data_IF_485647237513
#
_entry.id   IF_485647237513
#
_cell.length_a   1.000
_cell.length_b   1.000
_cell.length_c   1.000
_cell.angle_alpha   90.00
_cell.angle_beta   90.00
_cell.angle_gamma   90.00
#
_symmetry.space_group_name_H-M   'P 1'
#
loop_
_entity.id
_entity.type
_entity.pdbx_description
1 polymer ?
#
# COMPACT_ATOMS: atom_id res chain seq x y z
N UNK A 1 15.17 -36.83 -9.23
CA UNK A 1 15.48 -37.33 -7.80
C UNK A 1 14.80 -37.06 -6.33
N UNK A 2 14.42 -38.23 -5.88
CA UNK A 2 13.98 -37.96 -4.49
C UNK A 2 14.74 -37.88 -3.52
N UNK A 3 15.01 -36.97 -2.64
CA UNK A 3 16.02 -36.92 -1.72
C UNK A 3 15.58 -37.61 0.10
N UNK A 4 16.47 -38.23 0.00
CA UNK A 4 16.56 -39.36 1.41
C UNK A 4 15.54 -38.90 2.48
N UNK A 5 15.92 -36.91 2.86
CA UNK A 5 15.40 -36.66 4.06
C UNK A 5 15.84 -35.13 4.30
N UNK A 6 15.07 -34.37 4.49
CA UNK A 6 15.51 -32.74 4.63
C UNK A 6 16.65 -32.18 4.56
N UNK A 7 17.33 -33.17 5.30
CA UNK A 7 19.19 -32.64 5.53
C UNK A 7 19.81 -32.41 3.89
N UNK A 8 19.82 -33.85 3.50
CA UNK A 8 19.73 -33.51 2.01
C UNK A 8 19.88 -32.88 1.55
N UNK A 9 18.05 -32.80 1.24
CA UNK A 9 17.48 -31.51 0.89
C UNK A 9 17.93 -30.04 0.62
N UNK A 10 18.28 -29.74 1.99
CA UNK A 10 18.49 -28.23 2.58
C UNK A 10 20.15 -28.30 2.12
N UNK A 11 20.86 -29.36 2.15
CA UNK A 11 22.10 -29.41 1.30
C UNK A 11 22.06 -28.81 -0.50
N UNK A 12 21.17 -29.65 -0.60
CA UNK A 12 21.24 -29.33 -2.08
C UNK A 12 20.72 -28.35 -2.65
N UNK A 13 19.79 -27.55 -2.06
CA UNK A 13 19.38 -26.29 -1.78
C UNK A 13 20.02 -25.50 -2.02
N UNK A 14 20.82 -25.24 -0.59
CA UNK A 14 22.07 -24.83 -0.36
C UNK A 14 23.11 -24.60 -1.49
N UNK A 15 23.34 -25.59 -2.41
CA UNK A 15 24.67 -25.63 -3.06
C UNK A 15 24.15 -25.00 -4.35
N UNK A 16 22.43 -25.49 -4.67
CA UNK A 16 22.19 -24.80 -5.95
C UNK A 16 21.72 -23.35 -5.93
N UNK A 17 21.83 -22.63 -4.93
CA UNK A 17 21.80 -21.41 -4.80
C UNK A 17 22.71 -20.53 -4.65
N UNK A 18 23.87 -20.86 -3.99
CA UNK A 18 25.61 -20.57 -4.47
C UNK A 18 25.88 -20.37 -5.48
N UNK A 19 25.69 -21.61 -6.44
CA UNK A 19 26.12 -21.72 -7.81
C UNK A 19 25.53 -20.41 -8.65
N UNK A 20 24.25 -20.78 -7.87
CA UNK A 20 23.36 -19.38 -9.10
C UNK A 20 22.74 -17.93 -8.27
N UNK A 21 23.73 -17.68 -7.64
CA UNK A 21 23.02 -16.79 -6.69
C UNK A 21 23.07 -15.39 -7.23
N UNK A 22 24.36 -14.95 -8.03
CA UNK A 22 23.83 -13.69 -8.58
C UNK A 22 22.79 -13.84 -10.15
N UNK A 23 22.87 -14.76 -10.37
CA UNK A 23 21.51 -15.07 -11.67
C UNK A 23 20.27 -14.80 -10.72
N UNK A 24 19.93 -15.73 -9.50
CA UNK A 24 18.54 -14.71 -8.39
C UNK A 24 18.49 -13.93 -8.27
N UNK A 25 19.57 -13.35 -7.83
CA UNK A 25 19.36 -11.98 -7.39
C UNK A 25 19.11 -11.06 -8.05
N UNK A 26 20.04 -11.16 -9.79
CA UNK A 26 19.57 -10.30 -11.13
C UNK A 26 17.70 -10.59 -11.53
N UNK A 27 17.49 -11.87 -11.46
CA UNK A 27 16.11 -11.99 -11.73
C UNK A 27 15.27 -11.49 -10.82
N UNK A 28 15.33 -11.60 -9.21
CA UNK A 28 14.45 -11.12 -7.94
C UNK A 28 14.46 -9.20 -8.51
N UNK A 29 15.27 -8.44 -8.69
CA UNK A 29 15.55 -7.17 -8.80
C UNK A 29 14.98 -6.90 -10.28
N UNK A 30 15.06 -7.92 -11.43
CA UNK A 30 14.39 -7.20 -12.61
C UNK A 30 12.65 -7.46 -12.20
N UNK A 31 12.34 -8.30 -11.66
CA UNK A 31 10.90 -8.49 -10.70
C UNK A 31 10.44 -7.45 -10.21
N UNK A 32 11.09 -7.00 -9.07
CA UNK A 32 10.63 -5.93 -8.60
C UNK A 32 10.34 -4.52 -8.89
N UNK A 33 11.59 -4.03 -10.13
CA UNK A 33 11.41 -2.94 -10.56
C UNK A 33 10.25 -3.38 -11.41
N UNK A 34 9.97 -4.05 -12.42
CA UNK A 34 8.79 -4.61 -13.48
C UNK A 34 7.84 -4.33 -12.19
N UNK A 35 7.64 -4.58 -11.23
CA UNK A 35 6.41 -4.98 -9.91
C UNK A 35 6.03 -3.49 -9.55
N UNK A 36 7.13 -2.84 -9.45
CA UNK A 36 6.89 -0.77 -9.41
C UNK A 36 6.60 -0.63 -9.98
N UNK A 37 7.00 -0.59 -11.30
CA UNK A 37 6.39 0.32 -12.18
C UNK A 37 5.43 -0.16 -12.59
N UNK A 38 4.77 -1.34 -12.57
CA UNK A 38 3.13 -1.60 -12.59
C UNK A 38 2.17 -0.94 -11.64
N UNK A 39 2.96 -1.35 -10.80
CA UNK A 39 1.70 -0.76 -9.53
C UNK A 39 1.81 0.62 -9.80
N UNK A 40 2.73 1.87 -9.61
CA UNK A 40 2.80 2.90 -10.00
C UNK A 40 2.17 3.80 -11.10
N UNK A 41 2.29 3.06 -12.06
CA UNK A 41 1.21 3.07 -13.64
C UNK A 41 -0.03 2.85 -12.82
N UNK A 42 -0.59 1.85 -12.47
CA UNK A 42 -1.55 1.39 -12.28
C UNK A 42 -2.88 2.52 -11.02
N UNK A 43 -1.80 2.45 -9.99
CA UNK A 43 -2.28 4.05 -9.19
C UNK A 43 -2.24 5.08 -9.73
N UNK A 44 -1.78 5.89 -10.80
CA UNK A 44 -1.47 6.88 -11.47
C UNK A 44 -2.43 7.42 -12.67
N UNK A 45 -3.17 5.78 -13.07
CA UNK A 45 -4.08 5.64 -13.62
C UNK A 45 -5.84 5.69 -13.10
N UNK A 46 -5.55 5.16 -11.73
CA UNK A 46 -6.98 5.11 -11.10
C UNK A 46 -7.30 6.92 -10.78
N UNK A 47 -5.97 7.24 -10.97
CA UNK A 47 -6.02 9.25 -9.96
C UNK A 47 -6.41 9.72 -11.53
N UNK A 48 -6.20 9.52 -12.60
CA UNK A 48 -6.74 9.89 -13.47
C UNK A 48 -7.47 10.11 -13.73
N UNK A 49 -8.61 8.99 -13.77
CA UNK A 49 -10.08 9.07 -13.52
C UNK A 49 -10.73 9.44 -12.64
N UNK A 50 -9.82 9.58 -11.23
CA UNK A 50 -10.83 10.16 -10.03
C UNK A 50 -10.82 11.54 -10.38
N UNK A 51 -11.57 12.25 -8.78
CA UNK A 51 -11.78 13.46 -8.85
C UNK A 51 -12.16 13.53 -7.13
N UNK A 52 -11.92 14.61 -6.32
CA UNK A 52 -11.89 14.89 -4.86
C UNK A 52 -13.76 14.36 -5.13
N UNK A 53 -14.06 13.46 -3.78
CA UNK A 53 -15.29 13.51 -3.71
C UNK A 53 -16.21 14.38 -2.81
N UNK A 54 -15.31 15.72 -2.29
CA UNK A 54 -15.66 16.90 -1.95
C UNK A 54 -15.69 18.48 -2.00
N UNK A 55 -14.62 18.29 -2.88
CA UNK A 55 -14.72 19.48 -4.22
C UNK A 55 -14.61 19.68 -5.65
N UNK A 56 -14.51 18.19 -6.39
CA UNK A 56 -14.43 17.64 -7.76
C UNK A 56 -13.53 18.09 -8.20
N UNK A 57 -12.36 18.24 -7.46
CA UNK A 57 -10.78 18.96 -8.29
C UNK A 57 -10.48 16.99 -8.83
N UNK A 58 -9.94 17.19 -10.18
CA UNK A 58 -9.61 16.42 -10.93
C UNK A 58 -8.20 16.32 -11.49
N UNK A 59 -7.42 17.43 -11.05
CA UNK A 59 -5.67 17.41 -11.35
C UNK A 59 -5.40 16.25 -10.29
N UNK A 60 -4.51 15.07 -11.02
CA UNK A 60 -4.03 13.63 -10.32
C UNK A 60 -2.79 14.19 -9.47
N UNK A 61 -2.14 15.10 -9.76
CA UNK A 61 -1.43 15.42 -9.33
C UNK A 61 -1.38 15.64 -7.35
N UNK A 62 -2.51 16.57 -7.52
CA UNK A 62 -2.92 16.80 -5.86
C UNK A 62 -3.86 16.25 -5.32
N UNK A 63 -4.59 15.00 -6.11
CA UNK A 63 -5.23 13.68 -5.23
C UNK A 63 -4.64 12.60 -4.43
N UNK A 64 -5.34 12.90 -3.55
CA UNK A 64 -4.72 12.04 -2.28
C UNK A 64 -5.60 10.50 -2.18
N UNK A 65 -5.56 9.23 -1.74
CA UNK A 65 -6.26 8.49 -1.08
C UNK A 65 -6.18 8.51 0.35
N UNK A 66 -7.50 9.05 0.99
CA UNK A 66 -8.04 8.81 2.03
C UNK A 66 -8.84 7.65 2.58
N UNK A 67 -8.06 6.37 3.47
CA UNK A 67 -9.15 5.26 4.25
C UNK A 67 -9.69 5.79 4.53
N UNK A 68 -10.97 5.04 4.51
CA UNK A 68 -12.11 5.56 5.37
C UNK A 68 -13.06 4.01 5.48
N UNK A 69 -12.73 3.64 5.47
CA UNK A 69 -13.31 1.82 5.50
C UNK A 69 -12.17 0.84 5.29
N UNK A 70 -12.54 -0.14 6.65
CA UNK A 70 -12.22 -1.45 7.07
C UNK A 70 -10.53 -0.91 7.59
N UNK A 71 -9.87 -1.90 7.60
CA UNK A 71 -8.35 -1.69 8.23
C UNK A 71 -6.92 -1.39 7.34
N UNK A 72 -6.51 0.10 7.44
CA UNK A 72 -5.93 0.30 6.89
C UNK A 72 -4.40 -0.58 6.91
N UNK A 73 -4.24 -1.24 5.47
CA UNK A 73 -2.57 -2.32 5.58
C UNK A 73 -1.61 -1.35 5.28
N UNK A 74 -1.22 -0.16 4.38
CA UNK A 74 -0.57 0.57 4.05
C UNK A 74 -0.86 1.81 3.12
N UNK A 75 -0.07 2.64 3.12
CA UNK A 75 -0.26 3.58 2.47
C UNK A 75 -1.04 3.65 0.83
N UNK A 76 -1.85 3.84 -0.29
CA UNK A 76 -1.75 3.59 -1.84
C UNK A 76 -0.33 3.94 -2.10
N UNK A 77 0.17 5.10 -1.72
CA UNK A 77 1.27 5.41 -2.61
C UNK A 77 2.62 5.26 -2.36
N UNK A 78 2.53 4.35 -1.06
CA UNK A 78 3.55 3.35 -1.03
C UNK A 78 3.63 2.16 -1.05
N UNK A 79 2.56 1.89 -1.46
CA UNK A 79 2.14 0.64 -2.62
C UNK A 79 2.99 0.17 -3.61
N UNK A 80 3.03 1.45 -4.73
CA UNK A 80 3.60 1.69 -6.18
C UNK A 80 5.55 2.16 -5.60
N UNK A 81 6.06 1.54 -4.41
CA UNK A 81 7.15 2.19 -5.07
C UNK A 81 8.06 0.13 -3.70
N UNK A 82 6.73 -0.58 -4.14
CA UNK A 82 6.53 -2.25 -3.46
C UNK A 82 6.17 -3.52 -4.36
N UNK A 83 6.38 -4.22 -3.97
CA UNK A 83 6.22 -5.78 -5.38
C UNK A 83 4.96 -6.25 -4.93
N UNK A 84 3.54 -5.34 -4.28
CA UNK A 84 2.65 -5.62 -4.20
C UNK A 84 2.28 -6.58 -5.59
N UNK A 85 0.58 -7.34 -5.25
CA UNK A 85 0.21 -7.66 -6.33
C UNK A 85 -0.69 -6.36 -7.10
N UNK A 86 -1.34 -5.95 -8.06
CA UNK A 86 -2.75 -5.23 -8.29
C UNK A 86 -3.28 -5.42 -7.40
N UNK A 87 -4.33 -6.76 -7.68
CA UNK A 87 -4.96 -7.02 -6.49
C UNK A 87 -5.41 -6.77 -5.12
N UNK A 88 -3.88 -6.91 -4.74
CA UNK A 88 -3.50 -6.10 -3.20
C UNK A 88 -3.72 -4.88 -3.18
N UNK A 89 -3.21 -4.09 -4.42
CA UNK A 89 -3.35 -2.28 -4.58
C UNK A 89 -4.57 -2.30 -4.67
N UNK A 90 -5.43 -2.80 -5.28
CA UNK A 90 -6.93 -2.25 -5.84
C UNK A 90 -7.75 -2.60 -4.39
N UNK A 91 -7.20 -3.60 -3.39
CA UNK A 91 -8.14 -3.91 -1.86
C UNK A 91 -7.83 -2.45 -1.51
N UNK A 92 -6.32 -2.30 -1.39
CA UNK A 92 -6.40 -0.85 -0.59
C UNK A 92 -7.42 0.05 -1.12
N UNK A 93 -6.85 0.10 -2.51
CA UNK A 93 -8.23 1.37 -2.95
C UNK A 93 -9.07 1.37 -2.83
N UNK A 94 -9.84 0.66 -2.65
CA UNK A 94 -11.68 0.08 -2.23
C UNK A 94 -11.85 0.74 -0.76
N UNK A 95 -10.96 0.62 -0.16
CA UNK A 95 -10.59 1.21 1.48
C UNK A 95 -10.97 2.69 1.15
N UNK A 96 -10.39 3.48 0.32
CA UNK A 96 -10.65 4.58 0.49
C UNK A 96 -10.98 5.72 -0.72
N UNK A 97 -11.50 7.10 -0.02
CA UNK A 97 -12.18 8.01 -0.75
C UNK A 97 -10.82 8.47 -1.24
N UNK A 98 -11.27 9.38 -2.83
CA UNK A 98 -10.27 10.08 -3.40
C UNK A 98 -10.70 11.91 -3.11
N UNK A 99 -9.17 12.24 -2.64
CA UNK A 99 -9.67 13.94 -1.74
C UNK A 99 -7.93 14.55 -1.76
N UNK A 100 -8.86 15.66 -2.65
CA UNK A 100 -7.54 16.48 -3.30
C UNK A 100 -6.82 16.76 -1.79
N UNK A 101 -5.71 17.30 -1.63
CA UNK A 101 -4.11 17.88 -0.34
C UNK A 101 -5.67 18.44 0.86
N UNK A 102 -6.07 19.72 0.06
CA UNK A 102 -6.56 20.27 1.10
C UNK A 102 -8.42 20.15 1.66
N UNK A 103 -8.98 19.01 0.67
CA UNK A 103 -9.78 18.37 1.44
C UNK A 103 -9.29 17.62 2.61
N UNK A 104 -8.25 16.51 2.69
CA UNK A 104 -8.25 15.59 3.02
C UNK A 104 -7.52 16.08 4.21
N UNK A 105 -6.82 17.40 4.14
CA UNK A 105 -6.27 17.91 4.83
C UNK A 105 -7.60 18.98 6.05
N UNK A 106 -8.25 19.08 5.53
CA UNK A 106 -10.07 19.87 6.34
C UNK A 106 -10.15 18.66 7.20
N UNK A 107 -10.74 17.71 6.40
CA UNK A 107 -11.35 16.45 6.84
C UNK A 107 -10.41 15.88 7.82
N UNK A 108 -8.99 15.70 7.89
CA UNK A 108 -8.23 15.34 9.24
C UNK A 108 -8.36 15.98 10.31
N UNK A 109 -8.69 16.89 9.39
CA UNK A 109 -8.29 18.42 11.29
C UNK A 109 -9.70 17.63 11.65
N UNK A 110 -10.81 18.02 10.87
CA UNK A 110 -11.83 17.68 12.09
C UNK A 110 -12.52 16.29 12.79
N UNK A 111 -11.53 15.15 11.83
CA UNK A 111 -11.08 14.28 12.76
C UNK A 111 -10.61 13.83 13.72
N UNK A 112 -9.94 14.50 14.04
CA UNK A 112 -8.73 15.24 15.19
C UNK A 112 -9.96 15.79 16.48
N UNK A 113 -10.49 16.72 15.69
CA UNK A 113 -10.82 17.34 16.66
C UNK A 113 -12.28 16.70 17.42
N UNK A 114 -12.88 15.81 16.58
CA UNK A 114 -14.29 14.79 17.04
C UNK A 114 -13.46 13.95 18.22
N UNK A 115 -12.65 13.38 17.78
CA UNK A 115 -12.17 12.34 18.99
C UNK A 115 -11.11 12.91 19.84
N UNK A 116 -10.34 14.57 19.81
CA UNK A 116 -10.14 15.16 21.45
C UNK A 116 -12.01 15.52 22.01
N UNK A 117 -12.78 15.55 21.26
CA UNK A 117 -13.83 16.03 21.96
C UNK A 117 -14.69 14.76 22.91
N UNK A 118 -14.44 13.77 21.84
CA UNK A 118 -14.82 12.31 22.91
C UNK A 118 -14.17 12.17 23.77
N UNK A 119 -13.17 12.34 23.57
CA UNK A 119 -11.71 11.94 25.09
C UNK A 119 -12.11 12.84 26.25
N UNK A 120 -12.46 13.53 25.77
CA UNK A 120 -13.08 14.83 26.66
C UNK A 120 -14.17 14.37 27.65
N UNK A 121 -14.92 14.19 26.73
CA UNK A 121 -16.29 13.44 27.52
C UNK A 121 -16.30 12.90 27.89
N UNK A 122 -15.56 11.30 27.94
CA UNK A 122 -15.04 10.24 28.30
C UNK A 122 -14.54 10.72 29.63
N UNK A 123 -13.50 11.51 29.91
CA UNK A 123 -12.69 11.71 30.58
C UNK A 123 -13.92 12.53 32.18
N UNK A 124 -14.54 13.16 31.68
CA UNK A 124 -15.62 13.92 32.23
C UNK A 124 -16.08 12.75 33.03
N UNK A 125 -16.65 11.71 32.35
CA UNK A 125 -18.14 10.62 32.92
C UNK A 125 -16.87 9.84 33.92
N UNK A 126 -15.75 9.79 33.78
CA UNK A 126 -15.18 8.67 35.15
C UNK A 126 -14.93 9.41 36.30
N UNK A 127 -15.01 10.57 36.18
CA UNK A 127 -14.88 11.41 37.39
C UNK A 127 -16.31 11.49 38.32
#
# INVERSE_FOLDING_TARGET
MAYKNKKDQAIAAKRHYEANKQKIIDRSKKKNIESRKRNKDYIASVKELASCVDCGEDNPIILEFDHVRGEKKSNVSDMGNQSYSIESVQKEIDKCEVRCANCHRIVTYERRKKAKATREEAKAIKL
#
